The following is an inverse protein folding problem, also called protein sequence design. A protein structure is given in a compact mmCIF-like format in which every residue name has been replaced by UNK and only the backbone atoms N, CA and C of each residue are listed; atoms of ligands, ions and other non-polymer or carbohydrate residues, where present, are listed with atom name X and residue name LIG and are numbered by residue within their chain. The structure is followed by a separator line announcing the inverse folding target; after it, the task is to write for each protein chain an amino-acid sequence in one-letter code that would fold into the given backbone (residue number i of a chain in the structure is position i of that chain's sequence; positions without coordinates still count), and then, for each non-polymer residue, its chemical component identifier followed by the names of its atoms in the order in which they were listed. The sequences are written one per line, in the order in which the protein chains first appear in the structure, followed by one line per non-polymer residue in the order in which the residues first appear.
data_IF_239897340851
#
_entry.id   IF_239897340851
#
_cell.length_a   1.000
_cell.length_b   1.000
_cell.length_c   1.000
_cell.angle_alpha   90.00
_cell.angle_beta   90.00
_cell.angle_gamma   90.00
#
_symmetry.space_group_name_H-M   'P 1'
#
loop_
_entity.id
_entity.type
_entity.pdbx_description
1 polymer ?
#
# COMPACT_ATOMS: atom_id res chain seq x y z
N UNK A 1 1.58 1.43 17.88
CA UNK A 1 2.78 2.09 17.57
C UNK A 1 3.47 1.93 16.19
N UNK A 2 4.17 3.26 15.66
CA UNK A 2 4.08 2.77 14.30
C UNK A 2 5.72 2.60 14.36
N UNK A 3 6.20 1.88 12.76
CA UNK A 3 7.25 1.53 12.85
C UNK A 3 8.07 2.61 11.84
N UNK A 4 8.52 3.85 13.21
CA UNK A 4 8.72 5.23 12.02
C UNK A 4 10.50 4.91 10.79
N UNK A 5 11.25 4.20 11.85
CA UNK A 5 12.53 3.81 11.31
C UNK A 5 12.23 3.38 9.52
N UNK A 6 10.92 3.01 9.20
CA UNK A 6 10.09 2.44 7.68
C UNK A 6 10.24 3.52 7.12
N UNK A 7 10.23 4.72 7.06
CA UNK A 7 10.47 5.87 6.24
C UNK A 7 11.04 7.10 6.59
N UNK A 8 11.70 7.93 5.91
CA UNK A 8 12.87 8.66 5.98
C UNK A 8 12.12 9.69 6.88
N UNK A 9 12.45 10.58 7.53
CA UNK A 9 11.89 11.49 8.85
C UNK A 9 11.71 12.76 7.88
N UNK A 10 11.98 13.10 6.84
CA UNK A 10 11.52 14.37 5.90
C UNK A 10 10.13 13.75 5.74
N UNK A 11 10.05 12.33 5.09
CA UNK A 11 8.47 11.68 4.34
C UNK A 11 7.62 11.42 5.53
N UNK A 12 8.24 11.39 6.83
CA UNK A 12 7.20 11.11 7.80
C UNK A 12 6.57 12.62 8.53
N UNK A 13 7.98 13.67 8.39
CA UNK A 13 7.00 15.06 8.56
C UNK A 13 6.10 15.82 7.79
N UNK A 14 6.36 15.44 6.25
CA UNK A 14 5.87 15.84 5.70
C UNK A 14 4.43 15.44 5.61
N UNK A 15 4.13 14.37 5.53
CA UNK A 15 2.85 13.27 5.81
C UNK A 15 1.77 14.12 7.03
N UNK A 16 2.84 14.01 8.05
CA UNK A 16 1.57 14.81 9.21
C UNK A 16 1.47 16.32 9.17
N UNK A 17 2.13 17.27 8.03
CA UNK A 17 2.47 18.43 7.55
C UNK A 17 0.87 18.09 6.83
N UNK A 18 0.80 17.24 5.94
CA UNK A 18 -0.20 16.92 4.87
C UNK A 18 -1.76 16.62 5.18
N UNK A 19 -1.25 15.55 5.95
CA UNK A 19 -2.26 14.93 6.95
C UNK A 19 -3.25 16.23 8.27
N UNK A 20 -2.52 16.86 8.09
CA UNK A 20 -3.86 17.95 8.95
C UNK A 20 -3.73 18.86 8.41
N UNK A 21 -3.64 19.45 6.84
CA UNK A 21 -4.69 20.03 6.30
C UNK A 21 -5.71 20.01 5.54
N UNK A 22 -6.74 20.75 5.60
CA UNK A 22 -8.20 20.41 5.77
C UNK A 22 -8.38 19.92 4.19
N UNK A 23 -7.33 20.07 3.03
CA UNK A 23 -7.56 19.89 1.79
C UNK A 23 -7.26 18.01 1.45
N UNK A 24 -6.88 17.71 2.77
CA UNK A 24 -6.01 16.25 2.71
C UNK A 24 -7.43 15.78 3.95
N UNK A 25 -8.22 15.99 4.52
CA UNK A 25 -9.46 15.10 5.59
C UNK A 25 -9.37 14.20 4.84
N UNK A 26 -9.76 14.10 3.89
CA UNK A 26 -11.21 12.59 3.52
C UNK A 26 -9.52 11.58 2.57
N UNK A 27 -8.55 12.04 3.02
CA UNK A 27 -7.48 11.52 2.26
C UNK A 27 -6.78 10.27 3.33
N UNK A 28 -6.61 9.13 3.22
CA UNK A 28 -5.51 8.20 4.09
C UNK A 28 -4.19 7.35 3.23
N UNK A 29 -3.96 7.54 4.03
CA UNK A 29 -2.37 6.70 3.35
C UNK A 29 -2.47 5.35 3.19
N UNK A 30 -2.17 4.41 2.26
CA UNK A 30 -2.21 3.72 1.69
C UNK A 30 -0.89 2.73 1.37
N UNK A 31 -1.44 1.44 0.89
CA UNK A 31 0.05 1.19 -0.17
C UNK A 31 0.87 0.83 0.54
N UNK A 32 2.51 0.92 0.13
CA UNK A 32 3.27 0.04 0.78
C UNK A 32 3.85 0.78 2.01
N UNK A 33 4.04 2.21 1.58
CA UNK A 33 4.57 3.00 2.76
C UNK A 33 3.49 3.24 4.37
N UNK A 34 1.94 2.90 4.14
CA UNK A 34 1.23 2.37 5.25
C UNK A 34 1.23 1.21 5.60
N UNK A 35 1.66 -0.16 5.13
CA UNK A 35 1.75 -1.37 5.50
C UNK A 35 3.38 -1.00 5.91
N UNK A 36 4.73 -0.80 5.58
CA UNK A 36 6.06 -0.56 6.48
C UNK A 36 5.62 0.61 7.48
N UNK A 37 5.07 1.16 7.75
CA UNK A 37 4.71 1.89 8.77
C UNK A 37 3.87 0.96 10.61
N UNK A 38 3.28 0.31 9.44
CA UNK A 38 2.43 -0.86 10.53
C UNK A 38 3.02 -2.16 10.64
N UNK A 39 3.81 -2.38 10.36
CA UNK A 39 4.42 -3.87 10.48
C UNK A 39 5.96 -4.02 10.48
N UNK A 40 6.73 -2.79 9.67
CA UNK A 40 7.79 -3.01 10.26
C UNK A 40 9.06 -3.25 8.75
N UNK A 41 8.09 -3.73 7.98
CA UNK A 41 9.44 -4.87 7.10
C UNK A 41 10.24 -4.84 6.00
N UNK A 42 9.63 -3.28 5.60
CA UNK A 42 10.82 -2.61 4.69
C UNK A 42 10.96 -0.99 4.56
N UNK A 43 11.85 -0.69 4.16
CA UNK A 43 12.00 0.89 4.00
C UNK A 43 10.80 1.39 2.78
N UNK A 44 9.94 2.59 3.40
CA UNK A 44 9.68 2.90 2.29
C UNK A 44 9.45 4.52 2.02
N UNK A 45 9.38 5.19 0.62
CA UNK A 45 9.36 6.41 0.86
C UNK A 45 8.74 6.93 0.02
N UNK A 46 7.78 6.77 -0.81
CA UNK A 46 6.85 7.25 -1.69
C UNK A 46 5.15 7.55 -0.77
N UNK A 47 4.68 8.69 -0.87
CA UNK A 47 3.44 8.64 0.24
C UNK A 47 2.02 8.22 -0.92
N UNK A 48 1.98 7.34 -0.86
CA UNK A 48 0.69 7.16 -1.95
C UNK A 48 -1.13 7.47 -0.75
N UNK A 49 -1.61 8.50 -0.79
CA UNK A 49 -2.40 9.01 -0.08
C UNK A 49 -4.07 9.10 -1.00
N UNK A 50 -4.88 8.05 -1.05
CA UNK A 50 -5.97 7.71 -1.52
C UNK A 50 -7.34 8.30 -0.57
N UNK A 51 -8.55 8.51 -1.32
CA UNK A 51 -9.83 8.58 -0.82
C UNK A 51 -10.79 7.70 -1.34
N UNK A 52 -11.85 7.80 -0.82
CA UNK A 52 -13.03 7.22 -1.56
C UNK A 52 -13.76 7.73 -2.43
N UNK A 53 -13.73 9.20 -2.18
CA UNK A 53 -14.49 10.31 -2.67
C UNK A 53 -13.37 11.13 -4.01
N UNK A 54 -14.54 11.18 -4.94
CA UNK A 54 -14.11 11.96 -6.33
C UNK A 54 -13.42 13.49 -5.80
N UNK A 55 -12.52 13.97 -6.18
CA UNK A 55 -12.11 15.14 -6.00
C UNK A 55 -11.48 16.16 -7.31
N UNK A 56 -11.50 17.86 -7.09
CA UNK A 56 -11.25 18.30 -8.00
C UNK A 56 -9.56 18.17 -8.41
N UNK A 57 -9.02 17.73 -8.94
CA UNK A 57 -7.56 17.38 -9.45
C UNK A 57 -6.71 18.63 -9.61
N UNK A 58 -7.45 20.08 -10.57
CA UNK A 58 -6.60 21.29 -10.78
C UNK A 58 -6.46 21.72 -9.54
N UNK A 59 -7.59 21.78 -8.58
CA UNK A 59 -7.90 22.78 -7.50
C UNK A 59 -6.51 21.98 -6.47
N UNK A 60 -6.58 20.65 -5.95
CA UNK A 60 -5.90 19.92 -5.85
C UNK A 60 -4.42 20.38 -5.77
N UNK A 61 -4.28 20.51 -7.37
CA UNK A 61 -2.98 20.32 -7.55
C UNK A 61 -2.44 21.88 -7.49
N UNK A 62 -3.64 23.05 -7.54
CA UNK A 62 -2.65 24.49 -6.93
C UNK A 62 -2.38 24.76 -5.87
N UNK A 63 -3.33 23.76 -5.38
CA UNK A 63 -3.54 24.08 -3.57
C UNK A 63 -1.74 23.81 -3.29
N UNK A 64 -1.37 22.09 -3.32
CA UNK A 64 -0.44 21.70 -3.63
C UNK A 64 1.26 22.60 -4.16
N UNK A 65 0.72 22.94 -4.99
CA UNK A 65 2.06 24.63 -5.58
C UNK A 65 2.10 25.30 -4.35
N UNK A 66 1.15 25.97 -4.38
CA UNK A 66 1.03 26.69 -3.80
C UNK A 66 1.56 27.22 -2.37
N UNK A 67 1.68 25.49 -1.93
CA UNK A 67 1.56 25.62 0.34
C UNK A 67 2.86 24.47 -0.16
N UNK A 68 3.35 23.71 -0.90
CA UNK A 68 4.51 22.69 -0.42
C UNK A 68 4.84 22.59 -1.02
N UNK A 69 5.40 23.83 -2.48
CA UNK A 69 6.40 23.74 -3.49
C UNK A 69 6.02 22.21 -4.04
N UNK A 70 4.72 21.57 -4.37
CA UNK A 70 4.82 20.60 -5.42
C UNK A 70 5.16 20.67 -7.19
N UNK A 71 5.88 19.86 -7.38
CA UNK A 71 6.41 20.03 -8.35
C UNK A 71 5.49 18.70 -9.40
N UNK A 72 4.45 19.10 -10.84
CA UNK A 72 3.54 18.24 -11.05
C UNK A 72 4.03 16.89 -12.16
N UNK A 73 4.25 15.78 -11.87
CA UNK A 73 4.31 14.71 -13.07
C UNK A 73 2.99 14.75 -13.71
N UNK A 74 2.05 14.08 -13.62
CA UNK A 74 1.07 13.77 -13.77
C UNK A 74 -0.56 14.45 -13.50
N UNK A 75 -1.34 14.53 -14.09
CA UNK A 75 -2.86 14.70 -13.75
C UNK A 75 -3.60 14.19 -14.39
N UNK A 76 -4.43 13.02 -14.12
CA UNK A 76 -6.26 13.41 -14.60
C UNK A 76 -6.90 13.21 -14.08
N UNK A 77 -8.27 12.64 -14.24
CA UNK A 77 -9.40 12.39 -13.61
C UNK A 77 -9.09 12.18 -12.90
N UNK A 78 -9.41 12.69 -11.10
CA UNK A 78 -9.49 12.35 -9.79
C UNK A 78 -8.15 11.64 -9.83
N UNK A 79 -6.78 12.56 -10.04
CA UNK A 79 -5.67 11.71 -10.01
C UNK A 79 -4.42 12.46 -10.06
N UNK A 80 -3.50 12.86 -9.17
CA UNK A 80 -2.22 13.93 -9.10
C UNK A 80 -1.22 12.78 -8.83
N UNK A 81 -0.03 12.95 -9.47
CA UNK A 81 1.20 12.63 -8.91
C UNK A 81 2.74 13.57 -9.38
N UNK A 82 3.39 13.66 -8.39
CA UNK A 82 4.24 14.41 -8.38
C UNK A 82 5.11 14.56 -7.26
N UNK A 83 5.74 15.67 -6.65
CA UNK A 83 7.34 15.43 -6.00
C UNK A 83 6.52 16.81 -5.13
N UNK A 84 7.52 16.54 -3.78
CA UNK A 84 7.50 17.91 -2.76
C UNK A 84 8.55 17.71 -1.94
N UNK A 85 9.76 18.39 -2.71
CA UNK A 85 11.13 18.59 -1.71
C UNK A 85 11.59 16.61 -2.02
N UNK A 86 11.83 16.08 -3.07
CA UNK A 86 12.54 14.75 -3.60
C UNK A 86 11.44 13.66 -3.16
N UNK A 87 9.87 13.97 -2.42
CA UNK A 87 9.04 12.95 -1.50
C UNK A 87 7.95 12.25 -2.48
N UNK A 88 8.20 11.58 -3.37
CA UNK A 88 6.88 11.41 -4.47
C UNK A 88 5.60 11.37 -3.67
N UNK A 89 4.66 11.81 -4.21
CA UNK A 89 3.29 11.72 -3.37
C UNK A 89 2.40 11.58 -4.91
N UNK A 90 1.24 10.56 -4.38
CA UNK A 90 -0.09 10.55 -5.41
C UNK A 90 -1.01 10.71 -4.61
N UNK A 91 -2.15 11.12 -4.97
CA UNK A 91 -3.00 11.52 -4.35
C UNK A 91 -4.19 10.86 -5.19
N UNK A 92 -5.11 10.06 -4.84
CA UNK A 92 -5.94 9.25 -5.93
C UNK A 92 -7.47 8.88 -5.67
N UNK A 93 -8.00 9.34 -5.94
CA UNK A 93 -9.49 8.75 -6.24
C UNK A 93 -9.57 7.35 -6.18
N UNK A 94 -9.67 6.52 -5.87
CA UNK A 94 -10.05 5.34 -5.51
C UNK A 94 -11.42 4.65 -4.87
N UNK A 95 -12.23 5.33 -6.27
CA UNK A 95 -13.72 4.90 -5.80
C UNK A 95 -14.60 3.97 -5.13
N UNK A 96 -13.68 3.06 -3.88
CA UNK A 96 -13.91 2.16 -3.22
C UNK A 96 -14.90 2.06 -2.26
N UNK A 97 -15.34 1.14 -1.36
CA UNK A 97 -15.61 1.32 0.25
C UNK A 97 -14.26 1.02 0.83
N UNK A 98 -14.49 1.65 2.09
CA UNK A 98 -13.21 1.37 2.74
C UNK A 98 -13.94 0.23 3.73
N UNK A 99 -13.14 -1.07 3.77
CA UNK A 99 -13.57 -2.54 4.35
C UNK A 99 -13.46 -2.06 6.20
N UNK A 100 -12.28 -1.40 6.80
CA UNK A 100 -12.03 -0.93 8.00
C UNK A 100 -12.27 0.02 8.31
N UNK A 101 -12.59 0.95 9.35
CA UNK A 101 -11.85 1.95 10.12
C UNK A 101 -10.45 2.57 10.18
N UNK A 102 -10.45 3.24 9.55
CA UNK A 102 -8.68 4.12 9.69
C UNK A 102 -8.14 3.56 10.48
N UNK A 103 -6.89 3.49 10.74
CA UNK A 103 -6.08 3.52 11.82
C UNK A 103 -5.45 4.92 12.12
N UNK A 104 -5.32 6.00 13.41
CA UNK A 104 -5.20 6.71 13.52
C UNK A 104 -4.20 7.08 14.48
N UNK A 105 -3.21 7.60 13.85
CA UNK A 105 -1.84 7.87 15.06
C UNK A 105 -1.75 9.16 14.44
N UNK A 106 -1.95 10.11 15.83
CA UNK A 106 -2.34 11.36 15.86
C UNK A 106 -2.70 12.42 14.41
N UNK A 107 -2.49 12.72 13.51
CA UNK A 107 -2.79 13.11 12.03
C UNK A 107 -2.77 12.23 11.25
N UNK A 108 -1.92 11.47 11.15
CA UNK A 108 -1.49 10.21 10.02
C UNK A 108 -3.34 9.07 10.27
N UNK A 109 -3.27 8.84 9.24
CA UNK A 109 -4.59 8.06 8.83
C UNK A 109 -4.04 6.91 8.17
N UNK A 110 -4.49 6.06 8.50
CA UNK A 110 -3.60 4.73 7.38
C UNK A 110 -4.63 3.53 7.47
N UNK A 111 -5.16 3.18 6.13
CA UNK A 111 -5.56 2.00 5.87
C UNK A 111 -5.56 0.88 7.19
N UNK A 112 -6.39 0.31 7.28
CA UNK A 112 -6.55 -1.14 7.70
C UNK A 112 -5.92 -1.98 6.56
N UNK A 113 -5.54 -3.21 7.34
CA UNK A 113 -4.94 -4.86 6.84
C UNK A 113 -5.74 -5.20 5.78
N UNK A 114 -7.26 -5.60 5.72
CA UNK A 114 -8.05 -5.60 4.81
C UNK A 114 -8.71 -4.82 3.69
N UNK A 115 -8.23 -3.53 3.54
CA UNK A 115 -8.00 -2.65 2.61
C UNK A 115 -6.96 -2.33 1.70
N UNK A 116 -5.73 -2.50 2.69
CA UNK A 116 -3.97 -2.90 2.16
C UNK A 116 -4.41 -4.31 1.08
N UNK A 117 -4.66 -5.32 1.88
CA UNK A 117 -4.50 -6.66 1.03
C UNK A 117 -5.65 -6.96 -0.11
N UNK A 118 -6.76 -6.67 0.08
CA UNK A 118 -8.10 -6.10 -1.31
C UNK A 118 -7.23 -5.57 -2.30
N UNK A 119 -6.50 -3.81 -2.12
CA UNK A 119 -5.78 -3.26 -3.04
C UNK A 119 -4.46 -3.89 -3.65
N UNK A 120 -3.98 -4.83 -2.58
CA UNK A 120 -3.03 -5.45 -3.09
C UNK A 120 -2.71 -6.94 -4.46
N UNK A 121 -4.28 -7.70 -3.62
CA UNK A 121 -4.69 -8.77 -4.48
C UNK A 121 -4.87 -8.10 -5.73
N UNK A 122 -5.83 -6.83 -5.76
CA UNK A 122 -6.11 -6.05 -7.36
C UNK A 122 -5.48 -6.10 -7.97
N UNK A 123 -3.61 -5.30 -7.62
CA UNK A 123 -3.07 -5.10 -8.21
C UNK A 123 -2.08 -6.43 -9.19
N UNK A 124 -2.09 -7.60 -8.17
CA UNK A 124 -1.43 -8.64 -8.74
C UNK A 124 -2.12 -9.38 -9.85
N UNK A 125 -3.75 -9.31 -9.71
CA UNK A 125 -4.91 -9.43 -10.59
C UNK A 125 -4.71 -9.18 -11.92
N UNK A 126 -4.05 -7.57 -11.26
CA UNK A 126 -4.09 -6.54 -13.19
C UNK A 126 -3.03 -6.79 -13.48
N UNK A 127 -1.56 -6.77 -13.09
CA UNK A 127 -0.38 -6.30 -14.07
C UNK A 127 0.13 -7.95 -13.68
N UNK A 128 0.55 -8.41 -12.13
CA UNK A 128 1.32 -9.50 -11.56
C UNK A 128 2.63 -9.21 -12.04
N UNK A 129 3.16 -8.64 -12.70
CA UNK A 129 4.96 -7.82 -12.56
C UNK A 129 5.28 -7.31 -11.26
N UNK A 130 5.25 -6.61 -10.42
CA UNK A 130 5.40 -5.71 -9.37
C UNK A 130 5.95 -6.98 -8.63
N UNK A 131 6.80 -6.92 -8.06
CA UNK A 131 7.78 -7.99 -6.75
C UNK A 131 7.33 -7.82 -5.55
N UNK A 132 6.76 -6.27 -5.55
CA UNK A 132 6.68 -5.39 -3.78
C UNK A 132 4.86 -6.42 -3.70
N UNK A 133 3.98 -6.47 -4.58
CA UNK A 133 2.81 -6.75 -4.05
C UNK A 133 2.84 -8.32 -3.52
N UNK A 134 3.46 -8.92 -4.09
CA UNK A 134 4.14 -10.55 -3.70
C UNK A 134 4.59 -10.28 -2.20
N UNK A 135 5.39 -9.57 -2.11
CA UNK A 135 6.07 -9.06 -0.63
C UNK A 135 4.83 -8.61 0.32
N UNK A 136 4.21 -7.59 0.05
CA UNK A 136 2.87 -7.43 0.33
C UNK A 136 2.06 -8.22 1.28
N UNK A 137 1.31 -9.07 0.10
CA UNK A 137 1.07 -9.90 0.60
C UNK A 137 1.15 -11.38 1.31
N UNK A 138 2.70 -11.89 1.10
CA UNK A 138 3.16 -12.68 2.17
C UNK A 138 3.42 -11.81 3.70
N UNK A 139 4.06 -10.76 3.50
CA UNK A 139 4.08 -9.63 4.88
C UNK A 139 2.75 -9.73 6.15
N UNK A 140 1.85 -9.82 4.88
CA UNK A 140 0.24 -9.59 5.76
C UNK A 140 0.03 -10.76 6.02
N UNK A 141 0.30 -11.78 5.66
CA UNK A 141 -0.12 -13.30 6.12
C UNK A 141 0.13 -13.38 7.78
N UNK A 142 1.17 -12.39 8.71
CA UNK A 142 1.17 -11.85 9.98
C UNK A 142 0.41 -11.84 10.64
N UNK A 143 -0.69 -11.03 9.53
CA UNK A 143 -1.61 -10.35 10.38
C UNK A 143 -2.92 -10.67 10.26
N UNK A 144 -3.48 -11.48 8.98
CA UNK A 144 -4.33 -11.71 8.28
C UNK A 144 -4.50 -12.97 7.63
N UNK A 145 -5.28 -13.86 7.33
CA UNK A 145 -5.37 -14.83 6.65
C UNK A 145 -5.59 -14.81 5.27
N UNK A 146 -5.47 -15.83 4.79
CA UNK A 146 -5.67 -15.51 2.89
C UNK A 146 -7.70 -15.76 2.75
N UNK A 147 -8.08 -16.22 3.43
CA UNK A 147 -9.48 -15.99 3.08
C UNK A 147 -9.90 -14.89 3.49
N UNK A 148 -9.60 -14.39 4.65
CA UNK A 148 -9.78 -12.72 4.95
C UNK A 148 -9.62 -11.57 3.73
N UNK A 149 -8.39 -11.74 3.45
CA UNK A 149 -7.85 -11.06 2.33
C UNK A 149 -8.91 -11.41 1.04
N UNK A 150 -8.80 -12.36 0.50
CA UNK A 150 -9.72 -12.83 -0.68
C UNK A 150 -11.24 -12.36 -0.41
N UNK A 151 -11.75 -12.86 0.75
CA UNK A 151 -13.07 -11.78 1.18
C UNK A 151 -13.06 -10.39 0.89
N UNK A 152 -11.55 -9.63 1.64
CA UNK A 152 -11.89 -8.43 1.51
C UNK A 152 -12.05 -7.95 -0.03
N UNK A 153 -11.06 -8.24 -0.85
CA UNK A 153 -10.84 -8.28 -2.06
C UNK A 153 -12.50 -8.52 -2.99
N UNK A 154 -13.15 -9.28 -2.51
CA UNK A 154 -14.34 -10.15 -2.91
C UNK A 154 -15.62 -8.31 -2.76
N UNK A 155 -15.70 -8.10 -1.30
CA UNK A 155 -16.09 -6.87 -0.70
C UNK A 155 -16.16 -5.67 -1.26
N UNK A 156 -14.63 -5.68 -1.36
CA UNK A 156 -14.27 -3.93 -1.90
C UNK A 156 -14.72 -3.99 -3.27
N UNK A 157 -14.22 -4.72 -4.37
CA UNK A 157 -14.39 -4.64 -6.09
C UNK A 157 -15.60 -5.52 -6.47
N UNK A 158 -15.98 -6.27 -5.54
CA UNK A 158 -17.61 -7.14 -6.32
C UNK A 158 -17.03 -7.73 -7.19
N UNK A 159 -15.91 -8.51 -6.75
CA UNK A 159 -15.06 -9.20 -8.25
C UNK A 159 -15.09 -10.82 -7.47
N UNK A 160 -14.90 -11.60 -8.32
CA UNK A 160 -14.76 -13.01 -8.06
C UNK A 160 -13.57 -13.31 -7.16
N UNK A 161 -13.18 -13.73 -6.53
CA UNK A 161 -11.67 -13.78 -5.75
C UNK A 161 -10.70 -14.98 -6.07
N UNK A 162 -11.59 -15.87 -6.97
CA UNK A 162 -10.78 -17.24 -7.58
C UNK A 162 -9.72 -16.04 -8.61
N UNK A 163 -9.94 -14.99 -9.05
CA UNK A 163 -9.11 -14.36 -9.73
C UNK A 163 -7.68 -14.14 -9.11
N UNK A 164 -7.50 -13.60 -8.08
CA UNK A 164 -6.62 -13.17 -7.28
C UNK A 164 -6.02 -14.01 -7.18
N UNK A 165 -6.62 -15.30 -6.42
CA UNK A 165 -5.57 -16.92 -5.55
C UNK A 165 -5.27 -17.56 -6.97
N UNK A 166 -5.65 -17.25 -7.92
CA UNK A 166 -4.62 -17.74 -9.10
C UNK A 166 -3.63 -17.47 -9.37
N UNK A 167 -3.68 -15.93 -9.84
CA UNK A 167 -3.36 -14.52 -9.94
C UNK A 167 -1.68 -14.66 -8.81
N UNK A 168 -1.78 -14.98 -7.67
CA UNK A 168 -0.84 -15.06 -6.83
C UNK A 168 -0.03 -16.26 -6.39
N UNK A 169 -0.29 -16.96 -7.39
CA UNK A 169 0.81 -18.30 -7.78
C UNK A 169 1.51 -18.14 -8.85
N UNK A 170 0.84 -17.18 -9.60
CA UNK A 170 1.81 -16.99 -11.36
C UNK A 170 2.83 -16.09 -10.76
N UNK A 171 3.85 -16.76 -10.79
CA UNK A 171 5.83 -16.01 -10.72
C UNK A 171 6.38 -15.55 -11.63
N UNK A 172 5.73 -16.11 -13.19
CA UNK A 172 6.65 -16.07 -14.68
C UNK A 172 7.31 -14.66 -14.65
N UNK A 173 6.30 -13.84 -14.29
CA UNK A 173 6.25 -12.10 -15.17
C UNK A 173 7.15 -11.29 -13.94
N UNK A 174 7.19 -11.94 -12.69
CA UNK A 174 7.70 -11.05 -11.72
C UNK A 174 9.11 -9.99 -12.41
N UNK A 175 9.08 -8.64 -12.23
CA UNK A 175 10.26 -8.11 -12.09
C UNK A 175 11.14 -8.29 -11.01
N UNK A 176 12.06 -9.08 -11.05
CA UNK A 176 13.16 -8.90 -9.62
C UNK A 176 13.93 -8.07 -9.80
N UNK A 177 14.16 -7.47 -10.77
CA UNK A 177 15.18 -6.21 -10.83
C UNK A 177 14.58 -4.47 -9.73
N UNK A 178 13.46 -4.88 -9.28
CA UNK A 178 12.95 -3.72 -8.76
C UNK A 178 13.08 -3.84 -7.38
N UNK A 179 14.58 -2.60 -6.84
CA UNK A 179 14.57 -2.72 -5.43
C UNK A 179 14.01 -2.61 -4.36
N UNK A 180 13.88 -3.48 -3.77
CA UNK A 180 13.52 -3.93 -2.34
C UNK A 180 14.33 -3.34 -1.04
N UNK A 181 14.12 -2.43 -0.49
CA UNK A 181 15.05 -2.42 0.94
C UNK A 181 14.39 -2.94 2.43
N UNK A 182 14.50 -3.81 2.86
CA UNK A 182 14.18 -4.74 3.55
C UNK A 182 14.74 -3.47 5.58
N UNK A 183 14.22 -3.55 6.31
CA UNK A 183 14.77 -3.54 7.40
C UNK A 183 15.23 -4.56 8.13
N UNK A 184 15.11 -5.84 8.62
CA UNK A 184 16.06 -6.21 9.19
C UNK A 184 16.49 -7.14 8.57
N UNK A 185 16.91 -7.45 6.99
CA UNK A 185 17.18 -8.20 6.49
C UNK A 185 17.85 -7.92 5.30
N UNK A 186 19.60 -7.95 4.64
CA UNK A 186 20.50 -7.50 4.40
C UNK A 186 20.38 -7.44 2.48
N UNK A 187 19.08 -8.64 2.06
CA UNK A 187 18.66 -8.98 0.88
C UNK A 187 17.94 -9.82 0.99
N UNK A 188 16.83 -9.89 0.23
CA UNK A 188 15.30 -10.58 0.25
C UNK A 188 15.49 -11.57 -0.79
N UNK A 189 15.98 -12.92 -0.33
CA UNK A 189 15.42 -14.28 -1.03
C UNK A 189 14.39 -14.02 -1.70
N UNK A 190 13.14 -14.39 -2.78
CA UNK A 190 12.90 -14.78 -3.04
C UNK A 190 11.97 -15.88 -2.94
N UNK A 191 12.42 -17.42 -3.04
CA UNK A 191 12.05 -18.30 -2.41
C UNK A 191 11.39 -18.60 -1.15
N UNK A 192 11.98 -17.47 0.07
CA UNK A 192 11.10 -17.81 1.15
C UNK A 192 9.50 -16.75 0.85
N UNK A 193 9.58 -15.68 0.14
CA UNK A 193 8.19 -15.26 -0.24
C UNK A 193 7.64 -15.65 -1.28
N UNK A 194 7.65 -17.00 -1.92
CA UNK A 194 7.04 -17.78 -2.92
C UNK A 194 6.83 -19.07 -1.93
N UNK A 195 7.73 -19.42 -1.32
CA UNK A 195 6.93 -20.23 0.08
C UNK A 195 6.00 -20.11 0.90
N UNK A 196 6.30 -18.90 1.38
CA UNK A 196 5.02 -18.31 2.30
C UNK A 196 3.97 -18.14 1.22
N UNK A 197 3.66 -18.12 0.18
CA UNK A 197 2.42 -17.70 -0.74
C UNK A 197 1.80 -18.82 -0.81
N UNK A 198 2.59 -19.82 -1.15
CA UNK A 198 2.22 -21.43 -1.50
C UNK A 198 1.61 -21.89 -0.39
N UNK A 199 1.94 -22.36 1.21
CA UNK A 199 1.82 -22.38 2.31
C UNK A 199 0.26 -21.20 2.66
N UNK A 200 0.31 -20.24 2.35
CA UNK A 200 -1.03 -20.02 2.49
C UNK A 200 -2.05 -19.91 1.45
N UNK A 201 -1.78 -20.55 0.81
CA UNK A 201 -3.33 -21.73 -0.31
C UNK A 201 -3.37 -22.47 0.25
N UNK A 202 -2.84 -23.27 0.83
CA UNK A 202 -2.47 -25.06 1.61
C UNK A 202 -3.44 -24.47 2.88
N UNK A 203 -3.14 -23.17 3.22
CA UNK A 203 -3.93 -23.24 4.61
C UNK A 203 -4.56 -21.61 5.01
N UNK A 204 -5.38 -21.78 4.18
CA UNK A 204 -5.63 -20.03 3.94
C UNK A 204 -6.23 -19.41 5.08
N UNK A 205 -6.63 -20.34 6.30
CA UNK A 205 -7.22 -19.71 7.51
C UNK A 205 -5.97 -19.07 8.22
N UNK A 206 -4.88 -19.87 8.40
CA UNK A 206 -3.78 -19.74 9.44
C UNK A 206 -2.95 -17.88 8.85
N UNK A 207 -3.24 -17.35 9.94
CA UNK A 207 -2.71 -16.23 10.56
C UNK A 207 -0.54 -16.84 11.07
N UNK A 208 0.25 -16.25 10.14
CA UNK A 208 1.68 -17.32 10.33
C UNK A 208 2.10 -16.19 10.80
N UNK A 209 3.20 -16.84 11.61
CA UNK A 209 4.43 -16.36 12.52
C UNK A 209 5.03 -15.05 11.33
N UNK A 210 6.45 -14.23 12.09
CA UNK A 210 7.22 -13.53 11.25
C UNK A 210 7.60 -14.43 9.83
N UNK A 211 8.29 -14.24 9.06
CA UNK A 211 9.08 -15.30 7.62
C UNK A 211 10.21 -14.90 8.50
N UNK A 212 10.75 -15.86 8.80
CA UNK A 212 12.11 -16.37 8.46
C UNK A 212 13.01 -16.46 7.58
N UNK A 213 14.20 -15.39 7.27
CA UNK A 213 15.25 -15.56 5.94
C UNK A 213 16.23 -15.13 6.04
#
# INVERSE_FOLDING_TARGET
MLYEQTIKKSALELLKIVMNDLSFHNFVLAGGTALALQIGHRISIDLDLFTNLPFDENHLADHLRRNYNFELDFISSNTIKGEINGIQIDCIAHQYPWLEKQNKYGSIRLAGYLDIAAMKLNAISGDGTRLKDFIYIAFLSTRIGLNQMLQAYEQKYKSNPVIPLKAMSYFNNINFNEPVLMTEIKQLKWHFIEKRILEMQKFPDKVFEKIEM
#
